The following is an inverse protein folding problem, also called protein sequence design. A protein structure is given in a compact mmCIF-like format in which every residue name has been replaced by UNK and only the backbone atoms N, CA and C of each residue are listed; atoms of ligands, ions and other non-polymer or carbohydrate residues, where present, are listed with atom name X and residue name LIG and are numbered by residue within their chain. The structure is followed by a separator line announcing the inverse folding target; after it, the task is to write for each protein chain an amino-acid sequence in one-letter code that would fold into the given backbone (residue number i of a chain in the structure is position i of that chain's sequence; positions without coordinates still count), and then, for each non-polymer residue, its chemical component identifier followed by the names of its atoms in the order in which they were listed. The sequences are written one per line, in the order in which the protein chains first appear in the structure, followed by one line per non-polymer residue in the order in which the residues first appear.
data_IF_976962654271
#
_entry.id   IF_976962654271
#
_cell.length_a   1.000
_cell.length_b   1.000
_cell.length_c   1.000
_cell.angle_alpha   90.00
_cell.angle_beta   90.00
_cell.angle_gamma   90.00
#
_symmetry.space_group_name_H-M   'P 1'
#
loop_
_entity.id
_entity.type
_entity.pdbx_description
1 polymer ?
#
# COMPACT_ATOMS: atom_id res chain seq x y z
N UNK A 1 -12.70 -5.55 17.09
CA UNK A 1 -12.88 -6.28 15.89
C UNK A 1 -12.43 -5.70 14.43
N UNK A 2 -13.98 -4.88 13.90
CA UNK A 2 -13.86 -4.03 12.73
C UNK A 2 -12.93 -3.38 12.85
N UNK A 3 -12.05 -2.48 13.93
CA UNK A 3 -11.44 -1.52 14.31
C UNK A 3 -10.30 -2.12 13.49
N UNK A 4 -9.60 -2.99 14.10
CA UNK A 4 -8.68 -3.57 13.91
C UNK A 4 -8.32 -3.84 12.34
N UNK A 5 -9.22 -4.18 11.47
CA UNK A 5 -9.50 -4.41 10.43
C UNK A 5 -9.25 -3.10 9.67
N UNK A 6 -10.02 -2.51 10.18
CA UNK A 6 -9.32 -0.85 9.19
C UNK A 6 -8.50 -0.45 9.45
N UNK A 7 -7.25 -0.52 10.14
CA UNK A 7 -6.02 0.09 10.48
C UNK A 7 -5.54 -1.00 9.53
N UNK A 8 -5.22 -2.31 9.30
CA UNK A 8 -4.66 -3.10 8.71
C UNK A 8 -4.84 -3.24 7.42
N UNK A 9 -6.17 -2.38 7.02
CA UNK A 9 -6.76 -2.04 5.44
C UNK A 9 -6.26 -0.84 5.06
N UNK A 10 -5.67 0.44 6.18
CA UNK A 10 -4.94 1.17 5.88
C UNK A 10 -3.57 1.10 5.40
N UNK A 11 -3.24 0.15 6.67
CA UNK A 11 -1.49 -0.08 6.53
C UNK A 11 -1.03 -0.93 5.49
N UNK A 12 -2.19 -1.40 4.65
CA UNK A 12 -1.88 -2.25 3.30
C UNK A 12 -2.12 -1.11 2.18
N UNK A 13 -3.00 -0.49 2.38
CA UNK A 13 -3.42 0.48 1.55
C UNK A 13 -1.93 2.54 1.88
N UNK A 14 -1.37 2.60 2.53
CA UNK A 14 -0.46 3.01 2.91
C UNK A 14 1.16 2.59 2.23
N UNK A 15 1.03 1.77 1.76
CA UNK A 15 2.83 1.18 1.14
C UNK A 15 2.81 1.55 -0.34
N UNK A 16 1.76 1.14 -1.65
CA UNK A 16 1.88 1.65 -2.63
C UNK A 16 1.65 3.26 -2.20
N UNK A 17 0.84 3.84 -1.60
CA UNK A 17 1.01 5.43 -1.38
C UNK A 17 2.22 5.92 -1.46
N UNK A 18 3.27 5.26 -0.28
CA UNK A 18 4.61 5.38 -0.06
C UNK A 18 5.35 5.45 -1.39
N UNK A 19 5.39 4.48 -1.96
CA UNK A 19 5.99 3.92 -3.37
C UNK A 19 5.66 4.93 -4.45
N UNK A 20 4.54 5.65 -4.20
CA UNK A 20 4.29 6.62 -5.36
C UNK A 20 4.58 8.03 -4.76
N UNK A 21 4.26 8.23 -3.88
CA UNK A 21 5.23 9.88 -3.08
C UNK A 21 6.33 9.97 -3.59
N UNK A 22 7.78 8.50 -3.01
CA UNK A 22 8.50 8.48 -3.95
C UNK A 22 9.14 8.69 -5.39
N UNK A 23 8.04 7.85 -5.72
CA UNK A 23 8.26 8.48 -7.39
C UNK A 23 7.69 9.39 -7.73
N UNK A 24 6.91 10.39 -7.40
CA UNK A 24 5.97 11.41 -7.61
C UNK A 24 7.41 12.78 -7.22
N UNK A 25 8.21 12.76 -6.27
CA UNK A 25 9.74 13.26 -5.85
C UNK A 25 10.89 13.05 -6.86
N UNK A 26 11.04 12.34 -7.30
CA UNK A 26 11.77 11.70 -8.46
C UNK A 26 11.05 12.79 -10.13
N UNK A 27 9.43 12.41 -10.33
CA UNK A 27 9.11 13.02 -11.42
C UNK A 27 9.32 14.50 -11.28
N UNK A 28 8.86 15.07 -10.08
CA UNK A 28 8.68 16.65 -9.84
C UNK A 28 10.50 17.48 -10.15
N UNK A 29 11.68 16.08 -9.91
CA UNK A 29 12.71 16.91 -10.15
C UNK A 29 13.27 16.60 -11.22
N UNK A 30 12.39 15.87 -12.43
CA UNK A 30 12.52 15.73 -13.94
C UNK A 30 11.79 16.57 -14.64
N UNK A 31 10.46 16.37 -14.38
CA UNK A 31 9.69 17.41 -15.63
C UNK A 31 9.64 18.66 -14.65
N UNK A 32 9.79 19.04 -13.56
CA UNK A 32 9.17 20.50 -12.71
C UNK A 32 7.62 20.52 -13.24
N UNK A 33 7.00 19.67 -13.65
CA UNK A 33 5.82 20.16 -13.81
C UNK A 33 4.65 18.95 -12.71
N UNK A 34 4.25 19.72 -11.90
CA UNK A 34 3.05 19.74 -11.15
C UNK A 34 2.23 18.83 -11.48
N UNK A 35 1.83 19.11 -12.69
CA UNK A 35 0.53 17.66 -13.79
C UNK A 35 1.16 16.68 -13.11
N UNK A 36 1.58 16.36 -13.80
CA UNK A 36 2.63 14.93 -13.97
C UNK A 36 2.87 14.30 -12.18
N UNK A 37 3.02 15.02 -11.19
CA UNK A 37 3.11 14.72 -9.89
C UNK A 37 1.48 14.40 -9.25
N UNK A 38 0.33 15.18 -9.41
CA UNK A 38 -1.02 14.90 -9.30
C UNK A 38 -1.06 13.30 -9.62
N UNK A 39 -1.10 13.34 -10.93
CA UNK A 39 -1.36 11.91 -11.73
C UNK A 39 -0.58 10.92 -11.40
N UNK A 40 0.46 10.99 -10.84
CA UNK A 40 1.16 9.90 -10.60
C UNK A 40 1.00 9.63 -9.17
N UNK A 41 0.85 10.42 -8.19
CA UNK A 41 0.36 10.37 -6.76
C UNK A 41 -1.40 9.63 -6.58
N UNK A 42 -1.76 10.54 -7.68
CA UNK A 42 -3.43 9.72 -7.82
C UNK A 42 -3.63 8.37 -8.41
N UNK A 43 -2.50 8.09 -9.08
CA UNK A 43 -2.93 6.34 -9.53
C UNK A 43 -2.24 5.58 -7.97
N UNK A 44 -1.09 5.85 -7.19
CA UNK A 44 -0.52 5.65 -6.36
C UNK A 44 -1.86 5.58 -5.13
N UNK A 45 -2.57 6.39 -4.85
CA UNK A 45 -3.57 6.38 -4.20
C UNK A 45 -4.85 5.39 -4.52
N UNK A 46 -4.97 5.54 -6.03
CA UNK A 46 -6.24 4.45 -6.26
C UNK A 46 -5.60 2.93 -6.33
N UNK A 47 -4.09 2.76 -6.49
CA UNK A 47 -3.55 1.56 -6.37
C UNK A 47 -3.57 0.79 -4.85
N UNK A 48 -3.15 1.70 -4.10
CA UNK A 48 -3.43 0.85 -3.22
C UNK A 48 -4.85 1.17 -1.97
N UNK A 49 -5.78 1.66 -2.80
CA UNK A 49 -7.31 1.26 -2.27
C UNK A 49 -7.59 -0.20 -2.90
N UNK A 50 -7.50 -0.26 -4.39
CA UNK A 50 -7.61 -1.25 -5.00
C UNK A 50 -7.25 -2.20 -4.46
N UNK A 51 -5.43 -2.61 -4.07
CA UNK A 51 -4.92 -3.62 -3.39
C UNK A 51 -5.45 -4.13 -1.64
N UNK A 52 -5.41 -2.87 -1.13
CA UNK A 52 -6.42 -3.01 0.06
C UNK A 52 -7.59 -3.81 -0.02
N UNK A 53 -8.63 -3.18 -0.66
CA UNK A 53 -10.18 -3.44 -0.83
C UNK A 53 -9.86 -5.19 -1.23
N UNK A 54 -8.81 -5.72 -2.59
CA UNK A 54 -8.19 -6.97 -3.15
C UNK A 54 -8.34 -7.46 -1.78
N UNK A 55 -7.46 -7.40 -1.19
CA UNK A 55 -6.61 -8.34 0.14
C UNK A 55 -7.72 -8.80 0.94
N UNK A 56 -8.54 -7.29 1.31
CA UNK A 56 -9.51 -7.52 2.23
C UNK A 56 -10.84 -8.24 2.08
N UNK A 57 -11.01 -8.70 0.50
CA UNK A 57 -11.97 -9.13 0.12
C UNK A 57 -11.80 -10.74 -0.16
N UNK A 58 -10.35 -10.81 -0.45
CA UNK A 58 -9.76 -12.38 -0.82
C UNK A 58 -9.20 -13.04 0.35
N UNK A 59 -8.78 -12.04 1.45
CA UNK A 59 -8.08 -13.05 2.31
C UNK A 59 -8.53 -12.70 3.97
N UNK A 60 -9.13 -11.03 3.95
CA UNK A 60 -9.48 -10.76 5.48
C UNK A 60 -7.72 -10.03 6.10
N UNK A 61 -8.15 -8.63 6.18
CA UNK A 61 -6.74 -8.20 6.58
C UNK A 61 -6.60 -8.65 7.51
N UNK A 62 -6.99 -9.21 8.67
CA UNK A 62 -6.19 -9.73 9.40
C UNK A 62 -5.55 -11.01 9.90
N UNK A 63 -6.46 -12.27 9.08
CA UNK A 63 -5.54 -13.00 8.22
C UNK A 63 -3.84 -12.88 7.14
N UNK A 64 -4.43 -12.19 6.62
CA UNK A 64 -3.17 -11.48 5.66
C UNK A 64 -2.00 -10.88 6.58
N UNK A 65 -2.41 -10.62 7.17
CA UNK A 65 -1.37 -9.86 8.57
C UNK A 65 -0.59 -11.31 9.24
N UNK A 66 -1.87 -11.66 9.88
CA UNK A 66 -1.28 -13.37 10.79
C UNK A 66 -0.34 -14.06 9.50
N UNK A 67 -0.97 -14.36 8.28
CA UNK A 67 0.09 -14.91 7.84
C UNK A 67 1.36 -14.35 7.51
N UNK A 68 0.94 -13.41 7.10
CA UNK A 68 2.59 -12.44 6.73
C UNK A 68 3.48 -12.35 7.91
N UNK A 69 2.97 -12.43 9.29
CA UNK A 69 3.71 -12.60 10.69
C UNK A 69 4.25 -14.46 11.00
N UNK A 70 3.80 -15.15 10.25
CA UNK A 70 3.49 -16.43 10.60
C UNK A 70 4.07 -17.28 9.32
N UNK A 71 4.96 -16.31 8.43
CA UNK A 71 5.60 -16.88 7.74
C UNK A 71 6.99 -16.59 8.02
N UNK A 72 7.23 -18.28 7.99
CA UNK A 72 8.64 -18.72 8.76
C UNK A 72 9.99 -18.57 8.05
N UNK A 73 9.82 -17.35 7.53
CA UNK A 73 11.29 -16.57 6.83
C UNK A 73 12.48 -16.55 7.81
N UNK A 74 11.85 -16.59 9.48
CA UNK A 74 12.67 -16.70 10.46
C UNK A 74 12.92 -18.25 10.82
N UNK A 75 13.10 -19.14 10.47
CA UNK A 75 12.64 -20.88 11.02
C UNK A 75 13.95 -21.01 9.55
N UNK A 76 14.86 -20.68 9.49
CA UNK A 76 15.96 -21.11 8.66
C UNK A 76 17.31 -21.36 9.70
N UNK A 77 17.32 -22.82 9.29
CA UNK A 77 17.95 -23.60 10.78
C UNK A 77 19.81 -23.99 9.94
#
# INVERSE_FOLDING_TARGET
MKFIEILYWLLIALCPIIVSSIISFFVWKLSESLLWCIITEGCGILAGIYLAEYIRKKYGCSNFYSKLMNTSDLDEK
#
